data_IF_968028548472
#
_entry.id   IF_968028548472
#
_cell.length_a   1.000
_cell.length_b   1.000
_cell.length_c   1.000
_cell.angle_alpha   90.00
_cell.angle_beta   90.00
_cell.angle_gamma   90.00
#
_symmetry.space_group_name_H-M   'P 1'
#
loop_
_entity.id
_entity.type
_entity.pdbx_description
1 polymer ?
#
# COMPACT_ATOMS: atom_id res chain seq x y z
N UNK A 1 -15.21 4.09 23.58
CA UNK A 1 -13.95 3.60 23.76
C UNK A 1 -13.76 2.84 22.84
N UNK A 2 -12.80 2.44 21.89
CA UNK A 2 -11.65 3.14 22.16
C UNK A 2 -10.98 4.32 21.46
N UNK A 3 -9.91 5.29 22.00
CA UNK A 3 -9.12 6.04 21.24
C UNK A 3 -8.19 5.39 20.99
N UNK A 4 -7.17 5.28 19.71
CA UNK A 4 -5.94 5.52 19.05
C UNK A 4 -5.48 6.34 18.70
N UNK A 5 -5.26 7.39 19.17
CA UNK A 5 -4.14 8.05 18.52
C UNK A 5 -2.47 7.52 18.38
N UNK A 6 -2.30 7.84 16.92
CA UNK A 6 -1.17 7.47 16.70
C UNK A 6 -0.59 8.79 16.86
N UNK A 7 0.42 8.78 17.96
CA UNK A 7 1.64 10.04 18.09
C UNK A 7 2.50 9.97 16.97
N UNK A 8 2.24 10.75 16.17
CA UNK A 8 3.91 11.21 15.43
C UNK A 8 4.84 11.78 15.79
N UNK A 9 5.89 11.25 16.12
CA UNK A 9 6.92 10.85 16.57
C UNK A 9 7.64 12.52 15.49
N UNK A 10 7.46 13.35 15.38
CA UNK A 10 8.50 14.54 15.40
C UNK A 10 9.62 14.81 15.83
N UNK A 11 11.14 14.24 15.13
CA UNK A 11 12.22 14.28 15.80
C UNK A 11 12.86 15.67 15.62
N UNK A 12 12.63 16.22 16.62
CA UNK A 12 13.50 17.89 17.07
C UNK A 12 14.71 17.51 17.80
N UNK A 13 15.87 18.07 17.02
CA UNK A 13 17.23 18.44 17.22
C UNK A 13 17.90 19.15 18.04
N UNK A 14 18.14 18.91 19.28
CA UNK A 14 19.47 19.80 20.22
C UNK A 14 20.51 18.87 20.67
N UNK A 15 21.88 19.68 20.67
CA UNK A 15 23.27 19.49 20.40
C UNK A 15 23.06 19.74 22.29
N UNK A 16 23.79 18.75 23.00
CA UNK A 16 24.51 19.42 24.16
C UNK A 16 25.53 18.48 24.00
N UNK A 17 27.03 19.11 24.38
CA UNK A 17 27.96 18.73 24.76
C UNK A 17 28.48 18.52 26.43
N UNK A 18 29.21 17.21 26.26
CA UNK A 18 30.52 17.14 27.06
C UNK A 18 31.52 16.06 26.93
N UNK A 19 32.58 16.46 26.79
CA UNK A 19 34.05 15.89 27.03
C UNK A 19 33.93 14.59 27.91
N UNK A 20 34.71 13.49 27.00
CA UNK A 20 35.36 13.00 28.46
C UNK A 20 36.55 11.85 27.02
N UNK A 21 37.93 12.09 26.97
CA UNK A 21 38.71 11.47 26.62
C UNK A 21 38.51 9.91 27.27
N UNK A 22 39.14 8.55 27.10
CA UNK A 22 39.98 7.23 27.76
C UNK A 22 40.08 6.77 26.29
N UNK A 23 41.31 6.24 25.91
CA UNK A 23 41.88 5.54 25.22
C UNK A 23 41.07 3.76 25.10
N UNK A 24 41.10 3.33 24.15
CA UNK A 24 40.87 1.94 23.49
C UNK A 24 41.49 1.74 21.82
N UNK A 25 42.86 0.81 22.01
CA UNK A 25 43.30 0.34 21.17
C UNK A 25 41.89 -0.13 19.91
N UNK A 26 41.69 -0.17 18.99
CA UNK A 26 40.66 -0.97 18.30
C UNK A 26 41.23 -1.02 16.62
N UNK A 27 41.48 -2.34 16.50
CA UNK A 27 42.09 -2.73 15.02
C UNK A 27 41.11 -2.39 14.00
N UNK A 28 41.44 -1.55 13.02
CA UNK A 28 41.31 -0.88 11.39
C UNK A 28 40.65 -1.98 10.53
N UNK A 29 39.18 -2.36 11.03
CA UNK A 29 38.22 -3.34 10.19
C UNK A 29 37.15 -2.57 9.28
N UNK A 30 37.37 -2.25 8.16
CA UNK A 30 36.74 -1.72 7.46
C UNK A 30 35.41 -2.84 7.48
N UNK A 31 34.23 -2.00 7.51
CA UNK A 31 32.69 -2.35 7.74
C UNK A 31 32.36 -3.07 6.27
N UNK A 32 32.70 -4.50 6.18
CA UNK A 32 32.20 -5.04 5.00
C UNK A 32 30.61 -4.91 5.16
N UNK A 33 30.13 -3.63 3.78
CA UNK A 33 28.66 -3.46 3.45
C UNK A 33 28.03 -4.99 3.07
N UNK A 34 27.21 -5.46 4.20
CA UNK A 34 26.70 -6.68 3.55
C UNK A 34 25.41 -6.34 2.86
N UNK A 35 25.54 -6.31 1.67
CA UNK A 35 24.52 -5.65 0.78
C UNK A 35 23.18 -6.42 1.65
N UNK A 36 21.76 -6.48 1.40
CA UNK A 36 20.91 -6.85 2.15
C UNK A 36 20.63 -8.08 0.77
N UNK A 37 20.26 -8.97 1.64
CA UNK A 37 19.89 -10.28 0.35
C UNK A 37 18.29 -9.82 0.12
N UNK A 38 18.38 -9.80 -1.76
CA UNK A 38 17.11 -9.66 -2.12
C UNK A 38 16.58 -10.66 -2.15
N UNK A 39 15.61 -11.10 -1.89
CA UNK A 39 14.49 -12.65 -2.49
C UNK A 39 14.68 -12.39 -3.58
N UNK A 40 15.28 -13.12 -4.68
CA UNK A 40 14.70 -13.22 -6.18
C UNK A 40 13.67 -13.77 -6.46
N UNK A 41 13.20 -13.37 -6.73
CA UNK A 41 11.50 -13.41 -7.58
C UNK A 41 11.32 -14.96 -8.53
N UNK A 42 11.31 -16.26 -8.00
CA UNK A 42 11.06 -17.14 -9.41
C UNK A 42 10.71 -16.53 -10.77
N UNK A 43 11.59 -16.73 -11.78
CA UNK A 43 11.50 -16.63 -12.95
C UNK A 43 10.28 -17.48 -13.53
N UNK A 44 9.04 -17.15 -13.40
CA UNK A 44 7.91 -17.35 -14.36
C UNK A 44 8.90 -17.40 -15.99
N UNK A 45 8.88 -18.56 -16.35
CA UNK A 45 9.22 -18.11 -18.08
C UNK A 45 7.87 -18.43 -18.29
N UNK A 46 7.24 -17.38 -18.91
CA UNK A 46 6.10 -17.36 -19.17
C UNK A 46 6.49 -17.64 -20.74
N UNK A 47 6.65 -18.99 -21.38
CA UNK A 47 6.35 -18.86 -22.50
C UNK A 47 5.22 -19.45 -22.45
N UNK A 48 4.34 -18.59 -23.98
CA UNK A 48 3.38 -19.12 -24.40
C UNK A 48 3.20 -20.58 -25.14
N UNK A 49 3.37 -21.34 -24.34
CA UNK A 49 3.34 -22.95 -24.92
C UNK A 49 2.04 -23.33 -24.61
N UNK A 50 1.34 -22.70 -25.34
CA UNK A 50 -0.11 -23.22 -25.64
C UNK A 50 -0.20 -24.20 -25.82
N UNK A 51 -1.06 -24.68 -24.41
CA UNK A 51 -1.56 -25.80 -24.11
C UNK A 51 -0.72 -26.96 -24.23
N UNK A 52 0.38 -27.94 -23.91
CA UNK A 52 0.86 -28.55 -24.41
C UNK A 52 0.02 -30.24 -24.12
N UNK A 53 -0.50 -30.62 -25.07
CA UNK A 53 -1.32 -32.03 -25.07
C UNK A 53 -0.68 -32.25 -23.70
N UNK A 54 -1.44 -33.07 -23.16
CA UNK A 54 -1.24 -33.94 -21.82
C UNK A 54 -0.89 -35.22 -22.60
N UNK A 55 -1.24 -35.66 -23.65
CA UNK A 55 -0.90 -37.05 -24.27
C UNK A 55 0.65 -36.95 -24.95
N UNK A 56 1.01 -35.82 -25.70
CA UNK A 56 2.42 -35.38 -25.99
C UNK A 56 2.95 -35.32 -25.04
N UNK A 57 3.18 -35.47 -23.46
CA UNK A 57 3.99 -35.04 -22.75
C UNK A 57 5.10 -36.51 -22.78
N UNK A 58 6.50 -36.12 -22.33
CA UNK A 58 7.54 -37.40 -22.23
C UNK A 58 6.86 -38.29 -21.39
N UNK A 59 6.05 -37.89 -20.11
CA UNK A 59 5.74 -38.89 -19.35
C UNK A 59 4.53 -39.81 -19.69
N UNK A 60 3.94 -39.40 -20.84
CA UNK A 60 3.02 -40.46 -21.30
C UNK A 60 3.58 -41.06 -22.46
N UNK A 61 4.90 -40.93 -22.96
CA UNK A 61 6.06 -41.59 -23.63
C UNK A 61 6.57 -42.14 -22.87
N UNK A 62 6.94 -42.14 -21.96
CA UNK A 62 7.37 -42.63 -21.05
C UNK A 62 6.95 -44.41 -20.82
N UNK A 63 5.57 -43.87 -20.10
CA UNK A 63 4.57 -44.85 -19.52
C UNK A 63 3.90 -45.90 -21.03
N UNK A 64 4.18 -45.10 -21.97
CA UNK A 64 3.56 -46.19 -23.26
C UNK A 64 4.67 -47.22 -23.72
N UNK A 65 6.10 -46.61 -23.48
CA UNK A 65 7.38 -47.47 -23.57
C UNK A 65 7.09 -48.47 -22.68
N UNK A 66 6.96 -48.35 -21.65
CA UNK A 66 7.25 -48.90 -20.38
C UNK A 66 6.04 -50.32 -20.41
N UNK A 67 4.91 -50.05 -20.82
CA UNK A 67 4.09 -50.60 -21.57
C UNK A 67 3.85 -51.92 -22.22
N UNK A 68 5.11 -51.20 -23.36
CA UNK A 68 5.73 -51.68 -24.23
C UNK A 68 6.57 -52.83 -24.16
N UNK A 69 7.25 -52.72 -23.35
CA UNK A 69 8.08 -53.15 -22.79
C UNK A 69 7.55 -54.37 -21.71
N UNK A 70 6.46 -54.70 -21.39
CA UNK A 70 5.63 -55.43 -20.68
C UNK A 70 6.15 -55.40 -19.32
N UNK A 71 6.81 -54.30 -18.91
CA UNK A 71 7.21 -54.02 -16.87
C UNK A 71 6.31 -53.33 -16.67
N UNK A 72 5.00 -52.71 -17.04
CA UNK A 72 3.66 -52.70 -16.23
C UNK A 72 2.73 -52.81 -16.97
N UNK A 73 1.39 -53.13 -16.18
CA UNK A 73 -0.02 -53.60 -16.91
C UNK A 73 -0.40 -52.55 -17.47
N UNK A 74 -1.25 -52.64 -17.73
CA UNK A 74 -2.39 -51.63 -18.65
C UNK A 74 -2.91 -50.86 -17.69
N UNK A 75 -3.87 -51.37 -16.88
CA UNK A 75 -4.42 -50.73 -15.38
C UNK A 75 -3.74 -50.24 -15.22
N UNK A 76 -1.80 -50.09 -14.39
CA UNK A 76 -1.32 -49.11 -14.04
C UNK A 76 -1.19 -47.91 -14.48
N UNK A 77 -0.74 -48.29 -15.92
CA UNK A 77 -0.61 -47.38 -17.25
C UNK A 77 -1.76 -45.74 -17.10
N UNK A 78 -2.85 -46.90 -17.02
CA UNK A 78 -4.32 -46.03 -16.82
C UNK A 78 -3.90 -44.93 -15.68
N UNK A 79 -3.53 -45.62 -14.23
CA UNK A 79 -3.91 -45.14 -13.16
C UNK A 79 -2.98 -43.79 -13.21
N UNK A 80 -1.76 -44.49 -13.88
CA UNK A 80 -0.66 -43.26 -14.02
C UNK A 80 -0.88 -41.90 -14.53
N UNK A 81 -1.09 -42.63 -16.00
CA UNK A 81 -1.86 -41.51 -17.05
C UNK A 81 -3.44 -40.24 -15.99
N UNK A 82 -3.81 -41.08 -15.56
CA UNK A 82 -4.95 -40.52 -15.15
C UNK A 82 -4.84 -39.55 -14.16
N UNK A 83 -3.85 -40.07 -12.84
CA UNK A 83 -3.47 -39.12 -11.74
C UNK A 83 -2.03 -38.13 -12.17
N UNK A 84 -1.51 -38.11 -13.72
CA UNK A 84 -0.77 -37.49 -13.94
C UNK A 84 -1.58 -35.83 -14.71
N UNK A 85 -2.27 -36.52 -15.65
CA UNK A 85 -3.69 -35.47 -16.04
C UNK A 85 -4.00 -34.49 -15.25
N UNK A 86 -4.56 -34.93 -13.75
CA UNK A 86 -5.28 -34.49 -12.48
C UNK A 86 -4.38 -33.28 -12.34
N UNK A 87 -3.22 -33.81 -12.05
CA UNK A 87 -2.04 -33.21 -11.69
C UNK A 87 -1.79 -31.65 -12.44
N UNK A 88 -1.65 -31.96 -13.76
CA UNK A 88 -1.60 -30.90 -14.63
C UNK A 88 -2.99 -30.00 -14.58
N UNK A 89 -3.35 -30.53 -14.83
CA UNK A 89 -4.84 -29.65 -14.70
C UNK A 89 -5.12 -28.69 -13.42
N UNK A 90 -4.85 -29.17 -11.71
CA UNK A 90 -4.34 -28.45 -10.69
C UNK A 90 -3.46 -27.65 -11.18
N UNK A 91 -2.13 -27.90 -11.74
CA UNK A 91 -0.81 -27.07 -11.81
C UNK A 91 -1.08 -26.16 -12.76
N UNK A 92 -2.23 -26.04 -13.96
CA UNK A 92 -2.44 -25.09 -14.73
C UNK A 92 -3.72 -24.48 -13.93
N UNK A 93 -4.67 -24.59 -13.88
CA UNK A 93 -5.65 -23.83 -12.65
C UNK A 93 -4.92 -22.53 -11.31
N UNK A 94 -3.80 -23.88 -10.84
CA UNK A 94 -3.26 -22.67 -10.03
C UNK A 94 -2.73 -21.66 -10.46
N UNK A 95 -1.47 -21.67 -11.49
CA UNK A 95 -1.23 -20.79 -12.50
C UNK A 95 -2.02 -19.63 -12.71
N UNK A 96 -2.99 -19.84 -13.65
CA UNK A 96 -4.30 -19.23 -13.89
C UNK A 96 -4.74 -17.99 -12.99
N UNK A 97 -5.47 -18.62 -11.53
CA UNK A 97 -5.73 -18.02 -10.33
C UNK A 97 -4.33 -17.39 -9.43
N UNK A 98 -3.32 -17.53 -10.07
CA UNK A 98 -2.30 -16.76 -9.32
C UNK A 98 -1.58 -15.23 -10.59
N UNK A 99 -1.99 -15.60 -11.65
CA UNK A 99 -1.93 -14.75 -12.83
C UNK A 99 -3.05 -13.76 -12.63
N UNK A 100 -4.10 -14.01 -12.03
CA UNK A 100 -5.30 -13.13 -11.67
C UNK A 100 -5.12 -12.14 -10.32
N UNK A 101 -5.10 -13.30 -9.77
CA UNK A 101 -4.20 -12.47 -8.11
C UNK A 101 -3.38 -11.79 -8.20
N UNK A 102 -2.34 -11.89 -9.38
CA UNK A 102 -1.68 -10.71 -9.22
C UNK A 102 -2.04 -9.30 -9.92
N UNK A 103 -2.91 -9.62 -11.31
CA UNK A 103 -3.51 -8.85 -11.62
C UNK A 103 -4.25 -8.16 -10.58
N UNK A 104 -5.32 -8.68 -10.07
CA UNK A 104 -6.15 -8.09 -8.82
C UNK A 104 -5.12 -6.86 -7.77
N UNK A 105 -4.07 -7.77 -7.60
CA UNK A 105 -3.12 -6.88 -6.60
C UNK A 105 -2.97 -5.52 -7.46
N UNK A 106 -2.48 -5.88 -8.59
CA UNK A 106 -1.77 -4.30 -9.09
C UNK A 106 -2.78 -3.48 -9.59
N UNK A 107 -4.14 -4.20 -9.66
CA UNK A 107 -5.71 -3.09 -9.91
C UNK A 107 -5.94 -2.36 -8.79
N UNK A 108 -6.03 -3.05 -7.69
CA UNK A 108 -6.19 -2.37 -6.28
C UNK A 108 -5.16 -1.28 -6.04
N UNK A 109 -3.63 -1.71 -5.80
CA UNK A 109 -2.91 -0.96 -5.58
C UNK A 109 -3.19 0.38 -6.53
N UNK A 110 -3.36 0.75 -7.78
CA UNK A 110 -3.70 2.17 -8.41
C UNK A 110 -4.75 2.51 -7.32
N UNK A 111 -5.79 2.05 -7.64
CA UNK A 111 -7.28 2.43 -7.04
C UNK A 111 -6.75 3.28 -5.70
N UNK A 112 -5.59 2.45 -4.90
CA UNK A 112 -5.64 2.88 -3.66
C UNK A 112 -4.84 4.53 -3.68
N UNK A 113 -3.87 4.52 -4.80
CA UNK A 113 -3.42 5.83 -4.70
C UNK A 113 -4.04 6.60 -5.10
N UNK A 114 -5.22 6.43 -6.09
CA UNK A 114 -6.21 7.76 -6.63
C UNK A 114 -6.69 8.15 -5.12
N UNK A 115 -7.58 6.89 -4.56
CA UNK A 115 -7.94 7.26 -3.09
C UNK A 115 -7.38 8.12 -2.16
N UNK A 116 -5.99 7.56 -2.03
CA UNK A 116 -4.88 8.94 -1.75
C UNK A 116 -5.04 10.31 -1.91
N UNK A 117 -4.61 9.92 -3.07
CA UNK A 117 -4.70 11.57 -3.89
C UNK A 117 -6.48 12.56 -3.30
N UNK A 118 -7.09 11.65 -3.63
CA UNK A 118 -8.48 12.17 -3.60
C UNK A 118 -8.66 13.12 -2.13
N UNK A 119 -8.27 11.75 -1.01
CA UNK A 119 -8.42 12.11 0.27
C UNK A 119 -7.47 13.25 0.53
N UNK A 120 -5.90 13.56 0.06
CA UNK A 120 -4.87 14.28 -0.18
C UNK A 120 -5.46 15.40 0.05
N UNK A 121 -6.22 15.89 -1.53
CA UNK A 121 -6.70 17.07 -1.90
C UNK A 121 -7.73 17.29 -1.02
N UNK A 122 -8.84 16.56 0.10
CA UNK A 122 -9.46 16.98 0.58
C UNK A 122 -8.98 17.76 1.94
N UNK A 123 -8.30 16.92 2.52
CA UNK A 123 -6.89 17.72 3.66
C UNK A 123 -6.34 18.61 3.24
N UNK A 124 -6.10 18.87 2.38
CA UNK A 124 -5.70 20.02 1.58
C UNK A 124 -6.54 21.12 1.32
N UNK A 125 -7.71 21.31 1.89
CA UNK A 125 -8.80 22.08 2.10
C UNK A 125 -8.38 23.47 2.47
N UNK A 126 -8.56 24.35 2.19
CA UNK A 126 -7.75 26.06 3.09
C UNK A 126 -8.67 25.49 4.41
N UNK A 127 -7.46 25.24 5.40
CA UNK A 127 -7.77 25.24 6.54
C UNK A 127 -7.50 27.08 7.42
N UNK A 128 -8.39 27.86 7.34
CA UNK A 128 -8.00 29.41 7.77
C UNK A 128 -8.50 30.45 7.18
N UNK A 129 -8.30 31.54 7.82
CA UNK A 129 -8.76 33.13 7.38
C UNK A 129 -8.76 33.33 5.92
N UNK A 130 -7.44 32.35 5.48
CA UNK A 130 -7.71 32.79 3.84
C UNK A 130 -8.41 32.18 2.68
N UNK A 131 -9.47 31.77 3.09
CA UNK A 131 -11.00 31.46 2.70
C UNK A 131 -12.17 32.60 2.00
N UNK A 132 -12.33 32.98 1.13
CA UNK A 132 -13.08 34.63 0.82
C UNK A 132 -14.38 34.29 2.08
N UNK A 133 -15.27 33.10 2.10
CA UNK A 133 -15.87 32.72 2.71
C UNK A 133 -15.56 33.15 4.65
N UNK A 134 -14.51 32.92 5.16
CA UNK A 134 -13.62 33.26 6.13
C UNK A 134 -13.63 34.87 6.26
N UNK A 135 -12.92 35.67 5.15
CA UNK A 135 -12.96 36.91 5.28
C UNK A 135 -14.25 37.28 5.20
N UNK A 136 -15.27 37.40 4.40
CA UNK A 136 -16.86 37.58 4.00
C UNK A 136 -17.34 37.24 6.18
N UNK A 137 -16.87 36.31 6.56
CA UNK A 137 -17.74 36.63 8.02
C UNK A 137 -16.85 37.20 9.29
N UNK A 138 -15.36 37.22 9.38
CA UNK A 138 -14.55 38.84 9.75
C UNK A 138 -15.57 39.98 9.66
N UNK A 139 -15.95 40.14 8.69
CA UNK A 139 -16.64 41.50 7.94
C UNK A 139 -17.86 41.54 8.62
N UNK A 140 -18.54 40.74 8.17
CA UNK A 140 -19.82 40.71 9.24
C UNK A 140 -19.90 41.05 10.56
N UNK A 141 -18.88 40.39 11.27
CA UNK A 141 -18.88 40.56 12.55
C UNK A 141 -18.22 41.88 12.79
N UNK A 142 -17.54 42.56 12.08
CA UNK A 142 -17.35 43.51 11.98
C UNK A 142 -18.07 44.54 12.49
N UNK A 143 -18.96 44.71 11.37
CA UNK A 143 -20.30 44.99 10.93
C UNK A 143 -20.97 45.12 11.86
N UNK A 144 -21.51 44.05 12.92
CA UNK A 144 -22.35 43.88 13.86
C UNK A 144 -21.79 45.05 14.66
N UNK A 145 -20.90 44.35 15.35
CA UNK A 145 -19.67 45.55 16.19
C UNK A 145 -20.21 46.16 15.90
N UNK A 146 -20.20 46.99 15.46
CA UNK A 146 -19.78 48.58 14.93
C UNK A 146 -21.11 49.16 15.13
N UNK A 147 -21.96 48.30 14.44
CA UNK A 147 -23.81 48.75 14.46
C UNK A 147 -24.23 49.01 15.97
N UNK A 148 -23.81 47.85 16.62
CA UNK A 148 -24.17 47.47 17.59
C UNK A 148 -23.59 48.44 19.01
N UNK A 149 -22.70 49.56 18.94
CA UNK A 149 -21.79 50.42 19.33
C UNK A 149 -22.70 51.40 19.76
N UNK A 150 -22.95 51.90 17.80
CA UNK A 150 -23.21 52.90 17.11
C UNK A 150 -24.89 53.31 18.28
N UNK A 151 -25.53 52.17 18.11
CA UNK A 151 -26.63 51.95 18.53
C UNK A 151 -26.76 52.02 20.32
N UNK A 152 -26.08 51.80 20.67
CA UNK A 152 -25.76 51.73 22.08
C UNK A 152 -26.11 53.28 22.81
N UNK A 153 -24.64 53.64 22.03
CA UNK A 153 -24.20 55.38 22.17
C UNK A 153 -25.70 56.03 21.49
N UNK A 154 -26.41 55.72 20.52
CA UNK A 154 -27.76 56.36 20.08
C UNK A 154 -28.83 56.27 21.25
N UNK A 155 -28.88 55.34 21.90
CA UNK A 155 -29.63 54.83 23.23
C UNK A 155 -29.35 55.93 24.19
N UNK A 156 -27.90 56.00 24.65
CA UNK A 156 -28.06 56.92 25.64
C UNK A 156 -27.77 58.48 25.46
N UNK A 157 -27.52 58.59 23.94
CA UNK A 157 -27.34 60.57 23.64
C UNK A 157 -29.22 60.62 23.60
N UNK A 158 -30.19 59.55 23.31
CA UNK A 158 -31.38 59.88 23.55
C UNK A 158 -32.04 60.11 24.80
N UNK A 159 -31.43 59.07 25.64
CA UNK A 159 -31.86 59.58 26.95
C UNK A 159 -30.98 60.82 27.69
N UNK A 160 -29.81 61.10 27.36
CA UNK A 160 -29.57 62.82 27.77
C UNK A 160 -30.22 63.44 27.58
N UNK A 161 -30.78 63.45 25.98
CA UNK A 161 -31.47 64.47 25.54
C UNK A 161 -33.03 64.79 25.70
N UNK A 162 -33.60 63.38 26.68
CA UNK A 162 -35.05 63.34 26.53
C UNK A 162 -35.51 63.42 28.37
N UNK A 163 -34.14 63.55 29.12
CA UNK A 163 -34.11 64.30 30.16
C UNK A 163 -34.02 65.81 30.69
#
# INVERSE_FOLDING_TARGET
MLNIGICIISQNFENMSDVDEESSSSSDSEPETQEPIYAIAPSINIRDEGSIDVVTSPAFQFLDELYSAGKLPGTRVAELKAKYTTLHETVISLQESEIQLLQDAKHFTIEIEQQQQELEKADQFPEGFTSEVSRMRQQLLKYQNEYTAIKEREYELQYKVNR
#
